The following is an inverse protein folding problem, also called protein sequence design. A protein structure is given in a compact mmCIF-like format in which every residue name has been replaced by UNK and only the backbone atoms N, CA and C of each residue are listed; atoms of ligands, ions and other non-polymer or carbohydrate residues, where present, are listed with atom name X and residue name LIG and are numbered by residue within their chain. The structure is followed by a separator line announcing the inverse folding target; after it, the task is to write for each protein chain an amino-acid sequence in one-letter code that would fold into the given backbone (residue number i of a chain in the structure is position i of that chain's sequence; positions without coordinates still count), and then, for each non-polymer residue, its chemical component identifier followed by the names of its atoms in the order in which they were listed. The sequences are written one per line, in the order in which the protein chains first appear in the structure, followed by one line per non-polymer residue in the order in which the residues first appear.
data_IF_296537470909
#
_entry.id   IF_296537470909
#
_cell.length_a   1.000
_cell.length_b   1.000
_cell.length_c   1.000
_cell.angle_alpha   90.00
_cell.angle_beta   90.00
_cell.angle_gamma   90.00
#
_symmetry.space_group_name_H-M   'P 1'
#
loop_
_entity.id
_entity.type
_entity.pdbx_description
1 polymer ?
#
# COMPACT_ATOMS: atom_id res chain seq x y z
N UNK A 1 21.55 -23.79 3.36
CA UNK A 1 21.06 -22.54 4.16
C UNK A 1 19.85 -21.11 4.36
N UNK A 2 18.88 -21.48 5.45
CA UNK A 2 18.21 -20.37 5.52
C UNK A 2 18.68 -18.94 5.96
N UNK A 3 19.03 -17.96 5.24
CA UNK A 3 18.82 -16.76 5.31
C UNK A 3 17.65 -16.32 6.37
N UNK A 4 17.88 -15.86 7.32
CA UNK A 4 17.14 -15.18 8.04
C UNK A 4 17.15 -13.70 7.63
N UNK A 5 16.74 -13.27 6.63
CA UNK A 5 16.50 -12.01 5.78
C UNK A 5 15.94 -11.89 6.84
N UNK A 6 16.35 -10.22 7.64
CA UNK A 6 15.65 -9.21 8.19
C UNK A 6 14.58 -8.56 7.35
N UNK A 7 13.18 -9.14 7.30
CA UNK A 7 12.26 -8.59 6.84
C UNK A 7 12.54 -7.14 7.01
N UNK A 8 12.40 -6.75 5.49
CA UNK A 8 12.85 -5.25 5.67
C UNK A 8 11.66 -4.24 6.10
N UNK A 9 10.31 -4.56 6.12
CA UNK A 9 9.57 -3.87 6.85
C UNK A 9 9.84 -4.01 8.64
N UNK A 10 10.96 -4.72 9.17
CA UNK A 10 11.32 -4.92 10.66
C UNK A 10 12.52 -4.03 10.80
N UNK A 11 13.20 -3.94 9.73
CA UNK A 11 14.33 -3.38 9.87
C UNK A 11 13.87 -1.61 9.91
N UNK A 12 12.67 -0.83 9.33
CA UNK A 12 11.84 0.27 9.03
C UNK A 12 11.32 0.50 10.13
N UNK A 13 10.84 -0.34 10.72
CA UNK A 13 10.23 0.14 12.39
C UNK A 13 11.13 -0.05 13.00
N UNK A 14 12.31 -0.69 13.30
CA UNK A 14 13.37 -0.86 13.89
C UNK A 14 13.92 0.87 14.24
N UNK A 15 13.90 1.69 12.90
CA UNK A 15 15.07 2.85 12.44
C UNK A 15 13.91 3.85 12.58
N UNK A 16 12.47 4.09 12.14
CA UNK A 16 12.20 5.26 11.69
C UNK A 16 12.45 6.08 12.63
N UNK A 17 12.70 6.03 13.85
CA UNK A 17 12.87 7.15 14.73
C UNK A 17 14.53 7.81 14.25
N UNK A 18 15.24 7.57 14.08
CA UNK A 18 16.50 7.88 13.10
C UNK A 18 16.34 8.44 12.00
N UNK A 19 15.84 7.78 11.05
CA UNK A 19 15.66 8.24 9.63
C UNK A 19 14.45 8.12 9.32
N UNK A 20 13.91 8.83 8.12
CA UNK A 20 12.38 9.43 7.29
C UNK A 20 12.21 7.75 6.81
N UNK A 21 10.60 8.12 7.09
CA UNK A 21 10.59 5.90 6.68
C UNK A 21 10.23 6.62 5.06
N UNK A 22 10.28 7.82 4.47
CA UNK A 22 10.88 8.04 3.37
C UNK A 22 11.95 7.57 2.72
N UNK A 23 12.78 7.59 3.41
CA UNK A 23 14.35 7.44 2.69
C UNK A 23 14.94 5.74 3.17
N UNK A 24 14.36 5.35 4.14
CA UNK A 24 14.59 4.00 4.79
C UNK A 24 13.65 3.41 3.49
N UNK A 25 12.40 3.62 2.96
CA UNK A 25 11.78 2.83 1.72
C UNK A 25 12.26 2.83 0.41
N UNK A 26 12.93 4.08 0.29
CA UNK A 26 13.74 4.20 -0.61
C UNK A 26 14.67 3.53 -1.21
N UNK A 27 15.94 3.04 0.32
CA UNK A 27 17.19 2.40 -0.20
C UNK A 27 16.57 0.76 0.11
N UNK A 28 15.62 0.22 0.60
CA UNK A 28 14.89 -0.74 0.83
C UNK A 28 14.27 -1.92 -0.23
N UNK A 29 13.61 -0.63 -1.31
CA UNK A 29 13.18 -0.91 -2.20
C UNK A 29 11.14 -1.52 -2.05
N UNK A 30 10.88 -0.71 -1.16
CA UNK A 30 9.56 -0.61 0.10
C UNK A 30 8.78 0.39 -0.27
N UNK A 31 7.46 0.37 -0.67
CA UNK A 31 6.63 1.13 -1.05
C UNK A 31 5.69 1.67 0.29
N UNK A 32 6.17 2.90 0.71
CA UNK A 32 5.29 3.43 1.93
C UNK A 32 4.12 2.86 2.47
N UNK A 33 3.09 2.71 1.24
CA UNK A 33 2.15 2.17 1.64
C UNK A 33 1.74 1.00 1.94
N UNK A 34 2.77 -0.16 1.43
CA UNK A 34 3.32 -1.40 1.71
C UNK A 34 3.85 -1.48 3.03
N UNK A 35 4.68 -0.58 3.74
CA UNK A 35 4.58 -0.78 5.04
C UNK A 35 4.01 -0.54 5.43
N UNK A 36 2.89 0.23 5.47
CA UNK A 36 1.12 0.82 6.46
C UNK A 36 0.13 -0.71 6.40
N UNK A 37 0.80 -1.27 5.08
CA UNK A 37 -0.33 -2.31 4.94
C UNK A 37 -0.03 -3.24 6.10
N UNK A 38 1.64 -4.03 5.98
CA UNK A 38 1.96 -4.88 6.35
C UNK A 38 1.62 -4.68 7.93
N UNK A 39 2.08 -3.12 8.59
CA UNK A 39 1.54 -2.62 9.82
C UNK A 39 0.33 -3.00 10.43
N UNK A 40 -0.80 -2.66 9.52
CA UNK A 40 -1.93 -2.56 9.92
C UNK A 40 -2.49 -4.06 10.06
N UNK A 41 -2.04 -4.92 8.96
CA UNK A 41 -2.05 -6.24 8.73
C UNK A 41 -1.79 -7.11 10.50
N UNK A 42 -0.26 -6.54 10.81
CA UNK A 42 -0.31 -6.85 12.31
C UNK A 42 -0.78 -6.52 13.56
N UNK A 43 -1.42 -5.60 13.45
CA UNK A 43 -2.38 -5.04 14.16
C UNK A 43 -3.65 -5.38 14.16
N UNK A 44 -4.54 -5.72 12.85
CA UNK A 44 -5.36 -6.48 12.85
C UNK A 44 -5.62 -7.80 13.10
N UNK A 45 -4.48 -8.92 13.06
CA UNK A 45 -4.13 -10.34 13.82
C UNK A 45 -4.36 -10.60 15.01
N UNK A 46 -3.60 -9.74 15.81
CA UNK A 46 -3.30 -9.63 17.36
C UNK A 46 -5.02 -9.36 17.93
N UNK A 47 -5.84 -8.23 16.64
CA UNK A 47 -6.84 -7.70 17.60
C UNK A 47 -7.59 -8.89 17.35
N UNK A 48 -7.46 -9.60 16.23
CA UNK A 48 -8.48 -10.94 16.21
C UNK A 48 -8.05 -12.42 17.14
N UNK A 49 -6.54 -12.61 17.26
CA UNK A 49 -6.03 -13.41 18.75
C UNK A 49 -6.62 -12.93 19.90
N UNK A 50 -6.47 -11.40 20.22
CA UNK A 50 -7.25 -11.10 21.71
C UNK A 50 -8.50 -11.24 21.86
N UNK A 51 -9.50 -11.67 20.59
CA UNK A 51 -11.33 -11.46 20.46
C UNK A 51 -11.59 -13.16 20.67
N UNK A 52 -10.27 -13.94 19.91
CA UNK A 52 -10.07 -15.15 20.55
C UNK A 52 -10.04 -15.92 20.99
N UNK A 53 -9.89 -15.15 22.26
CA UNK A 53 -9.14 -15.34 24.17
C UNK A 53 -7.21 -15.39 23.95
N UNK A 54 -7.06 -15.31 23.11
CA UNK A 54 -5.44 -15.58 23.01
C UNK A 54 -4.74 -14.46 23.20
N UNK A 55 -3.94 -14.35 24.05
CA UNK A 55 -3.00 -13.07 25.07
C UNK A 55 -1.43 -13.11 24.58
N UNK A 56 -1.38 -12.89 22.94
CA UNK A 56 -0.17 -13.08 22.63
C UNK A 56 0.31 -11.06 22.27
N UNK A 57 1.38 -11.22 22.55
CA UNK A 57 2.39 -10.36 22.66
C UNK A 57 2.65 -9.71 21.21
N UNK A 58 3.00 -8.75 20.58
CA UNK A 58 3.70 -8.43 19.67
C UNK A 58 4.95 -9.14 19.08
N UNK A 59 5.14 -9.39 19.83
CA UNK A 59 6.77 -10.50 19.80
C UNK A 59 6.72 -11.59 19.59
N UNK A 60 5.92 -11.95 20.51
CA UNK A 60 5.58 -13.53 20.21
C UNK A 60 4.96 -13.58 18.82
N UNK A 61 3.88 -12.94 18.60
CA UNK A 61 2.87 -13.43 17.37
C UNK A 61 4.03 -13.41 16.24
N UNK A 62 4.84 -12.26 16.16
CA UNK A 62 6.33 -12.24 14.98
C UNK A 62 6.68 -13.50 15.39
N UNK A 63 7.33 -13.58 16.40
CA UNK A 63 8.30 -14.89 16.32
C UNK A 63 7.56 -16.33 15.96
N UNK A 64 6.21 -16.91 16.49
CA UNK A 64 5.60 -17.57 16.04
C UNK A 64 5.10 -17.73 14.43
N UNK A 65 4.90 -16.70 13.51
CA UNK A 65 4.07 -16.15 12.72
C UNK A 65 6.21 -16.50 11.25
N UNK A 66 6.81 -16.47 11.76
CA UNK A 66 8.37 -16.72 11.34
C UNK A 66 8.71 -18.35 11.40
N UNK A 67 8.54 -19.04 12.43
CA UNK A 67 9.00 -19.98 12.68
C UNK A 67 7.72 -21.12 12.22
N UNK A 68 6.44 -20.50 11.95
CA UNK A 68 5.31 -21.20 11.02
C UNK A 68 5.60 -21.34 9.54
N UNK A 69 6.29 -20.04 9.14
CA UNK A 69 6.65 -19.82 7.71
C UNK A 69 5.46 -19.24 7.03
N UNK A 70 4.45 -18.74 8.12
CA UNK A 70 3.47 -18.04 7.93
C UNK A 70 3.65 -16.34 7.15
N UNK A 71 3.07 -16.31 5.95
CA UNK A 71 3.56 -15.02 5.71
C UNK A 71 2.36 -14.00 5.00
N UNK A 72 2.57 -13.10 5.46
CA UNK A 72 0.95 -11.64 5.03
C UNK A 72 1.02 -11.87 3.76
N UNK A 73 0.13 -12.26 2.64
CA UNK A 73 -0.51 -12.18 1.20
C UNK A 73 -0.60 -10.53 1.49
N UNK A 74 -0.01 -9.84 0.42
CA UNK A 74 -0.37 -8.55 -0.54
C UNK A 74 -1.45 -8.60 -1.57
N UNK A 75 -2.59 -8.44 -0.77
CA UNK A 75 -3.47 -7.97 -1.98
C UNK A 75 -3.11 -7.07 -2.73
N UNK A 76 -3.09 -7.30 -4.13
CA UNK A 76 -2.66 -6.62 -5.09
C UNK A 76 -4.16 -5.74 -5.05
N UNK A 77 -3.69 -4.25 -5.16
CA UNK A 77 -4.85 -3.29 -5.40
C UNK A 77 -5.76 -3.50 -6.46
N UNK A 78 -6.78 -3.90 -5.84
CA UNK A 78 -8.47 -3.80 -6.94
C UNK A 78 -8.20 -2.74 -8.20
N UNK A 79 -7.69 -2.99 -8.86
CA UNK A 79 -8.46 -1.68 -10.20
C UNK A 79 -9.69 -1.87 -10.77
N UNK A 80 -10.46 -1.74 -10.09
CA UNK A 80 -11.75 -1.71 -10.85
C UNK A 80 -11.38 -0.77 -12.40
N UNK A 81 -12.20 -0.97 -13.31
CA UNK A 81 -12.33 -0.24 -14.76
C UNK A 81 -13.23 -0.11 -14.72
N UNK A 82 -14.51 0.93 -14.04
CA UNK A 82 -15.28 1.40 -13.93
C UNK A 82 -15.73 2.14 -15.12
N UNK A 83 -14.81 1.93 -16.17
CA UNK A 83 -15.35 2.83 -17.73
C UNK A 83 -15.27 1.89 -18.85
N UNK A 84 -16.04 1.22 -19.24
CA UNK A 84 -15.82 0.74 -20.51
C UNK A 84 -15.90 1.62 -21.46
N UNK A 85 -14.64 1.72 -22.38
CA UNK A 85 -15.03 2.30 -23.57
C UNK A 85 -15.92 1.68 -24.62
N UNK A 86 -17.08 2.81 -25.18
CA UNK A 86 -17.53 2.00 -26.62
C UNK A 86 -16.67 2.47 -27.34
N UNK A 87 -16.41 1.04 -28.13
CA UNK A 87 -15.29 1.40 -29.56
C UNK A 87 -16.60 2.21 -30.54
N UNK A 88 -17.74 2.09 -30.53
CA UNK A 88 -18.83 2.86 -31.18
C UNK A 88 -18.99 4.65 -31.09
N UNK A 89 -18.76 4.54 -29.96
CA UNK A 89 -19.23 5.99 -29.44
C UNK A 89 -18.14 7.38 -30.35
N UNK A 90 -19.24 7.83 -31.38
CA UNK A 90 -18.88 8.86 -32.31
C UNK A 90 -18.02 10.13 -31.29
N UNK A 91 -16.79 10.27 -31.37
CA UNK A 91 -16.07 11.56 -30.23
C UNK A 91 -16.72 12.73 -30.99
N UNK A 92 -17.89 13.35 -30.01
CA UNK A 92 -17.99 14.71 -29.85
C UNK A 92 -16.85 15.78 -30.80
N UNK A 93 -17.36 16.19 -31.54
CA UNK A 93 -17.13 17.84 -32.11
C UNK A 93 -16.01 18.36 -30.88
N UNK A 94 -14.86 18.73 -31.20
CA UNK A 94 -14.26 19.99 -30.21
C UNK A 94 -14.55 20.71 -30.56
N UNK A 95 -15.41 21.65 -29.99
CA UNK A 95 -16.41 23.03 -30.89
C UNK A 95 -15.27 24.37 -30.14
N UNK A 96 -14.24 23.67 -29.37
CA UNK A 96 -13.21 25.28 -28.96
C UNK A 96 -11.62 25.08 -29.91
N UNK A 97 -11.95 23.68 -30.34
CA UNK A 97 -10.67 24.00 -31.18
C UNK A 97 -10.64 24.47 -32.44
N UNK A 98 -9.93 25.74 -32.47
CA UNK A 98 -9.82 26.75 -33.30
C UNK A 98 -9.69 28.31 -32.91
N UNK A 99 -10.71 28.27 -31.54
CA UNK A 99 -11.22 29.86 -30.74
C UNK A 99 -10.02 30.34 -29.98
N UNK A 100 -10.13 31.24 -30.34
CA UNK A 100 -9.50 32.20 -28.90
C UNK A 100 -9.11 32.28 -27.94
N UNK A 101 -8.29 32.04 -27.13
CA UNK A 101 -8.01 32.07 -26.03
C UNK A 101 -9.19 32.84 -25.12
N UNK A 102 -9.28 32.14 -24.27
CA UNK A 102 -10.13 33.25 -23.33
C UNK A 102 -10.10 34.01 -22.34
N UNK A 103 -10.67 35.47 -22.11
CA UNK A 103 -9.88 36.50 -21.66
C UNK A 103 -10.67 36.77 -20.30
N UNK A 104 -11.49 35.71 -19.98
CA UNK A 104 -12.02 36.09 -18.33
C UNK A 104 -12.47 34.87 -18.03
N UNK A 105 -12.52 34.61 -16.43
CA UNK A 105 -13.34 33.22 -16.26
C UNK A 105 -14.92 33.14 -16.57
N UNK A 106 -15.29 31.48 -17.28
CA UNK A 106 -16.11 31.60 -17.28
C UNK A 106 -16.79 31.82 -19.42
N UNK A 107 -15.85 32.20 -20.00
CA UNK A 107 -15.81 32.34 -21.10
C UNK A 107 -15.31 30.87 -21.92
N UNK A 108 -16.51 30.39 -23.32
CA UNK A 108 -16.27 29.09 -23.97
C UNK A 108 -15.46 29.83 -25.11
#
# INVERSE_FOLDING_TARGET
MRSLTVSKHLFIKARITTWTLADLCRVLGVSRSDYYQWRAASRRLRAKLQADGHQVGRYALRSWLRASGQRALSTRPQRPRTTQTDPAAVVAENRLLGQPAPTRPNQV
#
